data_IF_710035415387
#
_entry.id   IF_710035415387
#
_cell.length_a   1.000
_cell.length_b   1.000
_cell.length_c   1.000
_cell.angle_alpha   90.00
_cell.angle_beta   90.00
_cell.angle_gamma   90.00
#
_symmetry.space_group_name_H-M   'P 1'
#
loop_
_entity.id
_entity.type
_entity.pdbx_description
1 polymer ?
#
# COMPACT_ATOMS: atom_id res chain seq x y z
N UNK A 1 -15.14 -6.36 -1.68
CA UNK A 1 -15.38 -5.25 -3.30
C UNK A 1 -14.30 -5.27 -4.10
N UNK A 2 -14.82 -4.15 -4.86
CA UNK A 2 -13.96 -4.10 -6.15
C UNK A 2 -12.89 -2.78 -5.75
N UNK A 3 -11.86 -2.64 -6.05
CA UNK A 3 -11.30 -1.61 -5.99
C UNK A 3 -11.28 -0.69 -4.84
N UNK A 4 -11.70 0.55 -4.94
CA UNK A 4 -11.62 1.62 -3.70
C UNK A 4 -13.18 1.15 -2.77
N UNK A 5 -14.13 0.75 -3.58
CA UNK A 5 -15.40 -0.14 -2.93
C UNK A 5 -15.16 -0.49 -1.44
N UNK A 6 -14.04 -1.16 -1.85
CA UNK A 6 -13.48 -1.77 -0.02
C UNK A 6 -13.14 -1.10 0.75
N UNK A 7 -12.37 -0.08 0.31
CA UNK A 7 -11.93 1.16 1.63
C UNK A 7 -12.99 1.73 1.96
N UNK A 8 -13.71 1.40 3.15
CA UNK A 8 -14.71 2.54 3.56
C UNK A 8 -13.79 3.64 4.40
N UNK A 9 -14.47 4.45 4.18
CA UNK A 9 -14.38 5.89 4.90
C UNK A 9 -15.14 6.38 5.88
N UNK A 10 -14.37 6.18 7.12
CA UNK A 10 -15.77 6.61 8.41
C UNK A 10 -16.39 8.17 8.14
N UNK A 11 -17.38 8.14 8.44
CA UNK A 11 -17.98 9.69 9.05
C UNK A 11 -17.25 11.04 9.35
N UNK A 12 -17.12 11.75 8.90
CA UNK A 12 -15.95 13.13 8.99
C UNK A 12 -16.50 13.71 10.08
N UNK A 13 -15.74 14.19 11.24
CA UNK A 13 -15.95 15.02 12.03
C UNK A 13 -15.20 15.81 12.66
N UNK A 14 -15.28 17.07 13.20
CA UNK A 14 -14.07 18.33 13.61
C UNK A 14 -13.28 17.56 14.18
N UNK A 15 -11.53 17.33 14.31
CA UNK A 15 -10.55 16.93 14.95
C UNK A 15 -9.26 17.56 14.83
N UNK A 16 -8.76 17.87 16.29
CA UNK A 16 -7.27 18.19 15.59
C UNK A 16 -7.51 20.10 15.39
N UNK A 17 -6.63 20.75 14.11
CA UNK A 17 -6.71 21.94 13.57
C UNK A 17 -7.65 21.98 12.27
N UNK A 18 -8.32 20.85 11.62
CA UNK A 18 -9.15 20.59 10.92
C UNK A 18 -10.78 20.69 10.97
N UNK A 19 -11.44 21.57 10.45
CA UNK A 19 -12.57 21.36 10.61
C UNK A 19 -13.56 20.14 9.83
N UNK A 20 -14.33 19.64 10.08
CA UNK A 20 -15.59 18.55 9.77
C UNK A 20 -15.36 18.29 8.05
N UNK A 21 -15.43 19.30 7.37
CA UNK A 21 -15.33 19.41 5.59
C UNK A 21 -13.83 19.54 5.49
N UNK A 22 -12.87 19.62 6.15
CA UNK A 22 -11.53 19.38 5.63
C UNK A 22 -10.82 18.07 6.40
N UNK A 23 -11.50 17.19 7.66
CA UNK A 23 -11.49 16.04 7.76
C UNK A 23 -12.09 15.34 6.92
N UNK A 24 -13.22 15.45 5.86
CA UNK A 24 -13.72 14.55 4.98
C UNK A 24 -12.56 15.12 3.83
N UNK A 25 -12.59 15.58 3.52
CA UNK A 25 -11.38 16.42 2.25
C UNK A 25 -9.95 15.34 2.45
N UNK A 26 -9.47 15.55 3.87
CA UNK A 26 -8.52 14.44 4.21
C UNK A 26 -8.40 12.82 3.85
N UNK A 27 -9.88 12.51 4.65
CA UNK A 27 -9.88 10.95 4.19
C UNK A 27 -10.12 10.87 2.63
N UNK A 28 -10.73 11.85 1.87
CA UNK A 28 -10.82 11.47 0.58
C UNK A 28 -9.34 11.41 -0.07
N UNK A 29 -8.45 12.06 0.39
CA UNK A 29 -7.36 11.98 -0.34
C UNK A 29 -6.04 10.96 0.54
N UNK A 30 -6.83 10.28 1.35
CA UNK A 30 -6.32 9.31 1.94
C UNK A 30 -6.44 8.37 1.12
N UNK A 31 -7.67 8.16 0.84
CA UNK A 31 -8.47 6.89 -0.15
C UNK A 31 -7.46 7.27 -1.30
N UNK A 32 -7.51 8.54 -1.75
CA UNK A 32 -6.84 8.41 -3.43
C UNK A 32 -5.19 8.07 -3.67
N UNK A 33 -4.66 8.32 -2.29
CA UNK A 33 -3.63 7.72 -1.84
C UNK A 33 -3.08 6.26 -2.13
N UNK A 34 -4.49 5.70 -1.03
CA UNK A 34 -4.29 4.28 -1.24
C UNK A 34 -4.69 3.66 -2.63
N UNK A 35 -5.76 4.29 -3.42
CA UNK A 35 -5.99 3.95 -4.57
C UNK A 35 -4.60 4.08 -5.82
N UNK A 36 -3.80 5.26 -5.85
CA UNK A 36 -2.64 5.42 -6.26
C UNK A 36 -1.28 4.78 -6.29
N UNK A 37 -1.25 4.40 -5.10
CA UNK A 37 -0.56 3.94 -4.71
C UNK A 37 -0.73 2.07 -4.72
N UNK A 38 -1.99 1.41 -5.04
CA UNK A 38 -2.02 -0.13 -4.64
C UNK A 38 -3.18 -0.85 -5.98
N UNK A 39 -3.75 0.25 -6.15
CA UNK A 39 -4.92 0.09 -7.38
C UNK A 39 -4.18 0.54 -8.99
N UNK A 40 -3.56 1.86 -8.92
CA UNK A 40 -3.39 2.28 -10.48
C UNK A 40 -2.44 0.74 -11.21
N UNK A 41 -3.48 0.90 -12.29
CA UNK A 41 -2.81 -0.15 -13.49
C UNK A 41 -1.42 0.25 -14.02
N UNK A 42 -0.69 1.34 -14.26
CA UNK A 42 0.57 1.50 -14.52
C UNK A 42 1.35 1.29 -12.86
N UNK A 43 1.16 1.31 -12.54
CA UNK A 43 1.86 0.90 -10.67
C UNK A 43 1.82 -0.48 -10.80
N UNK A 44 0.68 -0.90 -10.83
CA UNK A 44 0.88 -2.55 -11.18
C UNK A 44 1.69 -3.04 -11.74
N UNK A 45 1.56 -2.23 -13.31
CA UNK A 45 2.82 -2.71 -13.66
C UNK A 45 4.04 -2.38 -13.94
N UNK A 46 4.18 -1.84 -12.75
CA UNK A 46 5.64 -1.36 -12.38
C UNK A 46 6.21 0.03 -12.67
N UNK A 47 5.19 0.92 -12.92
CA UNK A 47 5.71 2.11 -13.63
C UNK A 47 6.06 2.76 -12.14
N UNK A 48 6.33 4.03 -12.59
CA UNK A 48 6.88 5.17 -10.87
C UNK A 48 5.24 5.62 -10.67
N UNK A 49 5.33 5.58 -8.91
CA UNK A 49 3.99 5.51 -8.73
C UNK A 49 3.98 7.89 -8.69
N UNK A 50 3.96 8.47 -9.62
CA UNK A 50 4.12 9.71 -9.19
C UNK A 50 2.99 10.11 -8.59
N UNK A 51 2.11 9.74 -8.79
CA UNK A 51 0.61 10.69 -8.42
C UNK A 51 0.33 10.37 -6.35
N UNK A 52 1.00 8.56 -6.69
CA UNK A 52 0.78 8.66 -4.97
C UNK A 52 2.24 9.19 -4.10
N UNK A 53 3.31 9.64 -4.72
CA UNK A 53 4.09 10.15 -4.66
C UNK A 53 3.61 11.85 -4.34
N UNK A 54 3.05 12.36 -5.04
CA UNK A 54 2.91 13.78 -5.00
C UNK A 54 2.40 14.17 -4.18
N UNK A 55 1.16 13.14 -3.34
CA UNK A 55 0.89 13.48 -2.07
C UNK A 55 1.14 13.28 -0.13
N UNK A 56 2.42 13.00 -0.98
CA UNK A 56 3.27 12.70 0.59
C UNK A 56 4.19 14.19 0.62
N UNK A 57 4.07 14.94 1.95
CA UNK A 57 4.64 15.81 2.22
C UNK A 57 6.06 16.09 1.49
N UNK A 58 6.24 16.83 0.82
CA UNK A 58 8.17 16.92 -0.03
C UNK A 58 9.11 17.70 1.04
N UNK A 59 8.31 18.33 2.17
CA UNK A 59 9.48 18.29 2.92
C UNK A 59 9.82 17.60 4.02
N UNK A 60 8.89 16.44 4.02
CA UNK A 60 9.48 14.85 5.21
C UNK A 60 10.73 14.09 4.50
N UNK A 61 11.58 14.94 4.61
CA UNK A 61 13.45 14.59 4.45
C UNK A 61 13.40 12.80 4.78
N UNK A 62 13.19 12.37 5.42
CA UNK A 62 13.61 10.55 5.95
C UNK A 62 12.81 10.12 4.64
N UNK A 63 10.87 10.35 4.54
CA UNK A 63 10.53 9.39 3.50
C UNK A 63 10.77 9.76 2.33
N UNK A 64 11.65 11.02 1.74
CA UNK A 64 12.02 11.53 0.64
C UNK A 64 13.25 10.79 0.26
N UNK A 65 14.43 10.48 1.40
CA UNK A 65 15.21 9.61 1.13
C UNK A 65 15.20 8.41 0.84
N UNK A 66 14.27 7.69 1.43
CA UNK A 66 13.67 6.51 1.37
C UNK A 66 13.10 6.42 -0.13
N UNK A 67 12.31 7.20 -0.76
CA UNK A 67 11.27 6.81 -1.52
C UNK A 67 12.66 6.74 -2.65
N UNK A 68 13.42 7.96 -2.83
CA UNK A 68 14.68 7.84 -3.54
C UNK A 68 15.55 6.24 -3.10
N UNK A 69 15.62 6.13 -2.50
CA UNK A 69 16.27 4.90 -2.05
C UNK A 69 15.83 3.48 -2.81
N UNK A 70 14.73 3.66 -2.50
CA UNK A 70 13.71 2.04 -2.78
C UNK A 70 13.51 2.55 -4.18
N UNK A 71 13.18 3.67 -5.51
CA UNK A 71 13.22 3.09 -6.30
C UNK A 71 14.73 3.22 -7.28
N UNK A 72 16.06 3.25 -6.72
CA UNK A 72 16.89 3.36 -7.22
C UNK A 72 17.76 2.12 -7.02
N UNK A 73 17.40 1.53 -5.72
CA UNK A 73 18.54 0.20 -5.67
C UNK A 73 17.86 -0.68 -4.23
N UNK A 74 16.94 -1.06 -4.51
CA UNK A 74 15.85 -1.47 -3.13
C UNK A 74 16.99 -2.48 -2.46
N UNK A 75 16.71 -2.36 -0.88
CA UNK A 75 16.73 -3.50 -0.08
C UNK A 75 16.07 -3.85 0.98
N UNK A 76 16.78 -4.42 1.86
CA UNK A 76 15.26 -4.48 2.93
C UNK A 76 14.78 -3.75 3.83
N UNK A 77 15.13 -2.55 3.68
CA UNK A 77 15.22 -1.58 4.70
C UNK A 77 14.32 -0.47 3.58
N UNK A 78 14.34 -0.26 2.52
CA UNK A 78 14.24 0.64 1.01
C UNK A 78 13.09 -0.02 0.14
N UNK A 79 12.65 -1.02 0.80
CA UNK A 79 11.89 -1.65 -0.34
C UNK A 79 10.55 -0.57 -0.48
N UNK A 80 10.44 -0.39 -1.73
CA UNK A 80 8.67 0.22 -2.33
C UNK A 80 7.83 -0.36 -2.40
N UNK A 81 7.55 -1.77 -2.05
CA UNK A 81 6.64 -2.27 -1.72
C UNK A 81 5.68 -2.58 -0.51
N UNK A 82 6.96 -2.00 0.34
CA UNK A 82 6.37 -0.96 1.74
C UNK A 82 4.94 -0.29 1.62
N UNK A 83 5.36 0.16 0.75
CA UNK A 83 3.74 1.42 -0.17
C UNK A 83 3.22 1.19 -0.80
N UNK A 84 4.01 1.19 -2.10
CA UNK A 84 3.57 0.53 -3.26
C UNK A 84 3.19 -1.12 -4.04
N UNK A 85 2.35 -1.52 -4.67
CA UNK A 85 1.99 -2.51 -5.01
C UNK A 85 2.44 -2.60 -6.65
N UNK A 86 3.67 -3.34 -6.74
CA UNK A 86 4.15 -3.31 -8.11
C UNK A 86 4.50 -5.06 -8.51
N UNK A 87 4.32 -4.95 -9.40
CA UNK A 87 4.93 -6.49 -10.68
C UNK A 87 5.67 -6.03 -11.67
N UNK A 88 6.28 -6.91 -11.73
CA UNK A 88 7.16 -7.17 -13.03
C UNK A 88 6.68 -6.84 -14.31
N UNK A 89 6.34 -6.60 -15.31
CA UNK A 89 5.52 -6.47 -16.50
C UNK A 89 5.88 -7.60 -17.61
N UNK A 90 7.62 -8.07 -17.41
CA UNK A 90 8.01 -9.23 -18.62
C UNK A 90 7.92 -10.33 -17.29
N UNK A 91 7.41 -10.70 -15.97
CA UNK A 91 7.15 -12.07 -15.84
C UNK A 91 5.53 -12.12 -15.48
N UNK A 92 4.96 -11.15 -15.24
CA UNK A 92 3.65 -11.32 -14.58
C UNK A 92 2.68 -10.71 -15.31
N UNK A 93 1.16 -10.16 -15.15
CA UNK A 93 0.38 -9.05 -15.95
C UNK A 93 -0.82 -9.76 -15.04
N UNK A 94 -1.57 -8.91 -14.52
CA UNK A 94 -2.76 -8.43 -13.75
C UNK A 94 -3.74 -9.64 -14.81
N UNK A 95 -4.35 -10.21 -14.10
CA UNK A 95 -5.71 -11.30 -15.03
C UNK A 95 -7.00 -10.39 -14.47
N UNK A 96 -7.47 -9.53 -15.75
CA UNK A 96 -8.47 -8.49 -15.80
C UNK A 96 -7.84 -7.13 -15.04
N UNK A 97 -9.11 -6.26 -15.15
CA UNK A 97 -8.97 -4.99 -15.04
C UNK A 97 -9.78 -4.59 -12.66
N UNK A 98 -9.90 -5.85 -12.02
CA UNK A 98 -10.16 -5.77 -10.80
C UNK A 98 -9.56 -6.27 -9.45
N UNK A 99 -8.83 -5.79 -8.58
CA UNK A 99 -8.60 -5.82 -7.75
C UNK A 99 -9.68 -5.36 -6.39
N UNK A 100 -9.42 -7.30 -5.85
CA UNK A 100 -10.42 -7.20 -4.43
C UNK A 100 -9.47 -6.59 -3.44
N UNK A 101 -10.87 -5.69 -2.83
CA UNK A 101 -9.91 -4.94 -1.69
C UNK A 101 -10.89 -5.47 -0.71
N UNK A 102 -10.07 -5.14 0.97
CA UNK A 102 -11.22 -5.25 2.06
C UNK A 102 -10.28 -4.29 3.08
N UNK A 103 -10.87 -3.29 2.64
CA UNK A 103 -9.93 -2.04 3.92
C UNK A 103 -10.94 -1.49 4.99
N UNK A 104 -10.19 -0.62 6.44
CA UNK A 104 -10.68 0.11 7.52
C UNK A 104 -9.75 1.64 7.35
N UNK A 105 -10.80 2.39 7.45
CA UNK A 105 -10.13 3.68 7.86
C UNK A 105 -10.40 4.36 9.16
N UNK A 106 -9.63 4.71 9.83
CA UNK A 106 -10.02 5.52 11.55
C UNK A 106 -9.02 6.68 11.24
N UNK A 107 -9.72 7.87 12.34
CA UNK A 107 -8.70 8.92 12.38
C UNK A 107 -9.04 9.13 13.71
N UNK A 108 -8.30 10.06 14.60
CA UNK A 108 -8.26 10.70 15.72
C UNK A 108 -7.13 12.02 15.59
N UNK A 109 -7.50 12.64 16.49
CA UNK A 109 -6.28 14.09 16.72
C UNK A 109 -4.75 13.32 17.14
N UNK A 110 -4.00 13.56 16.13
CA UNK A 110 -2.79 13.07 16.60
C UNK A 110 -1.60 13.80 17.22
N UNK A 111 -0.39 14.39 16.98
CA UNK A 111 0.19 15.02 18.04
C UNK A 111 0.42 16.65 17.33
N UNK A 112 0.55 17.81 17.70
CA UNK A 112 0.89 18.77 17.51
C UNK A 112 -0.79 19.27 16.52
N UNK A 113 -2.27 18.79 17.34
CA UNK A 113 -3.49 18.50 16.87
C UNK A 113 -3.64 18.36 15.04
N UNK A 114 -2.64 17.60 14.47
CA UNK A 114 -2.82 16.88 13.22
C UNK A 114 -3.78 15.88 13.29
N UNK A 115 -4.59 15.87 11.80
CA UNK A 115 -5.41 14.99 11.74
C UNK A 115 -4.83 13.16 11.62
N UNK A 116 -4.74 12.66 12.06
CA UNK A 116 -4.13 10.91 12.16
C UNK A 116 -4.90 10.26 11.70
N UNK A 117 -4.53 9.32 10.61
CA UNK A 117 -5.40 9.01 9.78
C UNK A 117 -4.83 7.61 9.40
N UNK A 118 -5.44 6.35 10.12
CA UNK A 118 -4.61 4.83 10.10
C UNK A 118 -5.77 4.29 9.24
N UNK A 119 -4.84 3.37 8.19
CA UNK A 119 -5.72 2.32 7.33
C UNK A 119 -4.84 1.13 7.74
N UNK A 120 -5.68 0.51 7.34
CA UNK A 120 -5.84 -1.44 7.27
C UNK A 120 -6.17 -1.86 6.03
N UNK A 121 -5.80 -2.27 5.11
CA UNK A 121 -6.42 -2.63 3.53
C UNK A 121 -5.51 -3.94 2.80
N UNK A 122 -6.23 -4.58 2.99
CA UNK A 122 -5.95 -6.12 1.84
C UNK A 122 -6.48 -6.07 0.45
N UNK A 123 -5.45 -6.20 -0.19
CA UNK A 123 -5.54 -6.28 -1.49
C UNK A 123 -5.40 -7.51 -1.85
N UNK A 124 -5.75 -7.85 -3.47
CA UNK A 124 -5.94 -9.69 -3.79
C UNK A 124 -5.48 -9.26 -4.89
N UNK A 125 -4.61 -9.54 -5.45
CA UNK A 125 -4.03 -9.46 -7.08
C UNK A 125 -4.07 -10.96 -7.30
N UNK A 126 -5.08 -10.95 -8.75
CA UNK A 126 -5.08 -12.21 -9.35
C UNK A 126 -4.06 -11.54 -10.74
N UNK A 127 -3.17 -11.97 -11.08
CA UNK A 127 -1.95 -12.53 -11.92
C UNK A 127 -1.87 -14.03 -12.88
N UNK A 128 -1.52 -13.27 -14.05
CA UNK A 128 -0.96 -14.71 -15.25
C UNK A 128 0.35 -14.58 -15.53
N UNK A 129 1.23 -15.36 -15.81
CA UNK A 129 2.04 -15.32 -16.80
C UNK A 129 2.37 -14.17 -17.81
N UNK A 130 3.20 -13.55 -17.90
CA UNK A 130 3.60 -13.00 -19.20
C UNK A 130 3.81 -13.25 -20.26
N UNK A 131 4.68 -14.50 -20.18
CA UNK A 131 4.86 -15.36 -21.31
C UNK A 131 4.11 -16.20 -21.91
N UNK A 132 2.51 -16.19 -21.51
CA UNK A 132 1.59 -17.18 -21.48
C UNK A 132 2.06 -18.69 -21.20
N UNK A 133 0.77 -19.56 -21.74
CA UNK A 133 1.15 -21.15 -22.06
C UNK A 133 0.61 -21.86 -21.09
N UNK A 134 0.01 -20.94 -19.88
CA UNK A 134 -1.01 -21.91 -19.09
C UNK A 134 -2.42 -20.53 -18.79
N UNK A 135 -3.33 -21.11 -18.23
CA UNK A 135 -4.08 -20.10 -17.76
C UNK A 135 -4.44 -19.82 -16.54
N UNK A 136 -3.33 -20.36 -15.82
CA UNK A 136 -3.01 -20.86 -14.80
C UNK A 136 -3.25 -18.79 -13.87
N UNK A 137 -4.68 -18.91 -12.82
CA UNK A 137 -4.25 -17.40 -12.49
C UNK A 137 -3.37 -17.73 -10.76
N UNK A 138 -2.60 -17.06 -10.63
CA UNK A 138 -1.81 -17.07 -9.17
C UNK A 138 -2.39 -15.76 -8.36
N UNK A 139 -2.41 -15.64 -6.75
CA UNK A 139 -3.17 -14.78 -6.46
C UNK A 139 -1.85 -14.25 -5.29
N UNK A 140 -1.85 -13.14 -5.61
CA UNK A 140 -0.70 -12.73 -4.26
C UNK A 140 -1.85 -12.01 -3.56
N UNK A 141 -1.53 -11.57 -2.29
CA UNK A 141 -2.63 -11.62 -1.42
C UNK A 141 -1.26 -10.00 -0.62
N UNK A 142 -1.88 -8.91 -0.63
CA UNK A 142 -1.05 -7.95 0.00
C UNK A 142 -1.73 -7.00 1.31
N UNK A 143 -1.64 -7.45 2.63
CA UNK A 143 -2.29 -6.36 3.82
C UNK A 143 -1.28 -5.54 3.91
N UNK A 144 -1.69 -4.31 3.82
CA UNK A 144 -0.87 -3.19 4.04
C UNK A 144 -1.73 -1.80 5.17
N UNK A 145 -0.45 -1.57 6.22
CA UNK A 145 -1.09 -0.66 7.25
C UNK A 145 -0.36 0.30 6.87
N UNK A 146 -0.97 1.52 7.25
CA UNK A 146 -0.55 3.26 6.80
C UNK A 146 -1.11 3.85 7.65
N UNK A 147 -0.40 4.91 8.98
CA UNK A 147 -0.69 5.77 9.56
C UNK A 147 -0.18 7.14 8.34
N UNK A 148 -0.78 7.88 8.39
CA UNK A 148 -0.87 9.39 7.88
C UNK A 148 -1.30 10.75 8.88
N UNK A 149 -0.21 11.51 8.93
CA UNK A 149 -0.62 13.14 9.61
C UNK A 149 -0.81 13.73 8.93
N UNK A 150 -1.96 14.19 8.82
CA UNK A 150 -2.74 15.35 8.30
C UNK A 150 -2.03 16.62 8.82
N UNK A 151 -0.89 16.94 8.57
CA UNK A 151 -0.21 17.87 9.87
C UNK A 151 -0.71 19.56 9.97
N UNK A 152 -0.84 20.20 10.84
CA UNK A 152 -0.96 21.86 11.20
C UNK A 152 -0.02 22.25 10.65
N UNK A 153 -0.71 23.18 9.48
CA UNK A 153 0.19 23.64 8.29
C UNK A 153 1.18 25.50 9.73
N UNK A 154 0.81 26.16 10.73
CA UNK A 154 0.88 26.43 11.51
C UNK A 154 2.08 26.08 12.68
N UNK A 155 2.46 24.79 12.30
CA UNK A 155 3.19 23.73 13.59
C UNK A 155 4.14 23.07 12.39
N UNK A 156 3.75 22.64 11.35
CA UNK A 156 4.93 21.84 10.63
C UNK A 156 5.18 22.36 9.03
N UNK A 157 6.22 22.17 8.99
CA UNK A 157 6.66 22.46 7.17
C UNK A 157 5.18 21.50 6.15
N UNK A 158 4.66 21.79 5.65
CA UNK A 158 4.02 21.01 5.05
C UNK A 158 3.27 21.43 3.80
N UNK A 159 3.45 21.53 2.66
CA UNK A 159 2.18 21.57 1.28
C UNK A 159 0.73 21.68 1.66
N UNK A 160 0.38 22.46 1.06
CA UNK A 160 -1.45 21.84 1.33
C UNK A 160 -2.04 20.94 0.07
N UNK A 161 -2.62 20.10 0.85
CA UNK A 161 -3.15 18.42 0.34
C UNK A 161 -2.64 17.83 0.09
N UNK A 162 -1.57 17.57 1.10
CA UNK A 162 -0.48 16.33 1.35
C UNK A 162 -0.43 16.16 2.77
N UNK A 163 0.58 15.06 3.09
CA UNK A 163 0.26 14.56 4.33
C UNK A 163 1.82 14.02 4.91
N UNK A 164 2.23 13.74 5.97
CA UNK A 164 3.70 12.97 6.09
C UNK A 164 2.99 11.72 6.96
N UNK A 165 3.82 11.10 6.36
CA UNK A 165 4.04 9.41 7.05
C UNK A 165 4.31 9.03 7.97
N UNK A 166 3.64 8.46 8.65
CA UNK A 166 3.70 8.42 10.46
C UNK A 166 4.35 6.70 10.20
N UNK A 167 3.84 5.41 9.80
CA UNK A 167 4.58 4.29 9.93
C UNK A 167 3.69 3.90 8.68
N UNK A 168 4.57 2.86 8.13
CA UNK A 168 3.90 1.94 7.27
C UNK A 168 4.50 0.61 7.50
N UNK A 169 3.66 -0.84 6.92
CA UNK A 169 4.23 -1.85 7.22
C UNK A 169 2.74 -2.56 5.98
N UNK A 170 3.59 -4.22 5.73
CA UNK A 170 3.42 -4.31 4.55
C UNK A 170 3.42 -6.14 5.29
N UNK A 171 2.30 -7.02 5.20
CA UNK A 171 2.64 -8.26 4.96
C UNK A 171 1.98 -8.72 3.72
N UNK A 172 2.87 -10.33 3.22
CA UNK A 172 2.56 -10.66 1.38
C UNK A 172 2.14 -12.09 1.72
N UNK A 173 1.22 -12.44 0.98
CA UNK A 173 1.35 -14.39 0.73
C UNK A 173 1.13 -14.18 -0.59
N UNK A 174 2.35 -14.83 -1.17
CA UNK A 174 2.46 -15.33 -2.66
C UNK A 174 3.39 -14.28 -3.52
N UNK A 175 3.84 -12.93 -2.33
CA UNK A 175 4.69 -11.85 -3.05
C UNK A 175 6.11 -12.35 -3.05
N UNK A 176 6.59 -13.16 -2.69
CA UNK A 176 8.18 -13.49 -2.91
C UNK A 176 8.48 -13.38 -1.70
N UNK A 177 9.74 -14.26 -0.98
CA UNK A 177 10.50 -13.86 0.11
C UNK A 177 12.00 -13.53 -0.21
N UNK A 178 12.55 -12.64 0.54
CA UNK A 178 14.04 -12.61 0.97
C UNK A 178 14.56 -11.88 -0.25
N UNK A 179 14.35 -11.44 -1.42
CA UNK A 179 14.14 -10.99 -2.72
C UNK A 179 13.66 -9.48 -2.65
N UNK A 180 14.61 -8.65 -2.12
CA UNK A 180 14.65 -6.97 -2.19
C UNK A 180 14.81 -6.65 -3.86
N UNK A 181 13.94 -6.97 -4.70
CA UNK A 181 13.73 -6.42 -6.28
C UNK A 181 13.02 -5.38 -6.28
N UNK A 182 12.13 -4.78 -5.47
CA UNK A 182 11.42 -3.66 -5.51
C UNK A 182 10.08 -4.03 -6.50
N UNK A 183 9.66 -5.64 -6.66
CA UNK A 183 8.39 -6.34 -7.40
C UNK A 183 8.11 -7.03 -6.40
N UNK A 184 6.95 -7.96 -6.79
CA UNK A 184 6.22 -8.77 -6.03
C UNK A 184 6.34 -9.54 -7.03
N UNK A 185 7.08 -10.59 -6.62
CA UNK A 185 7.53 -12.16 -7.04
C UNK A 185 6.48 -13.88 -7.11
N UNK A 186 5.24 -13.62 -7.43
CA UNK A 186 4.54 -14.59 -7.31
C UNK A 186 4.66 -16.10 -7.56
N UNK A 187 5.02 -16.68 -7.31
CA UNK A 187 4.84 -18.13 -7.51
C UNK A 187 3.76 -18.90 -8.02
N UNK A 188 3.87 -19.50 -9.42
CA UNK A 188 2.45 -20.72 -9.77
C UNK A 188 2.85 -21.43 -9.40
N UNK A 189 1.75 -22.72 -9.82
CA UNK A 189 1.76 -24.06 -9.04
C UNK A 189 3.19 -25.26 -9.19
N UNK A 190 3.60 -24.77 -10.35
CA UNK A 190 4.87 -25.47 -10.82
C UNK A 190 6.27 -24.91 -10.08
N UNK A 191 6.36 -23.85 -9.42
CA UNK A 191 7.51 -23.36 -8.86
C UNK A 191 7.15 -23.97 -7.10
N UNK A 192 6.07 -23.68 -6.79
CA UNK A 192 5.63 -23.86 -5.58
C UNK A 192 5.46 -25.46 -5.03
N UNK A 193 5.08 -26.63 -5.99
CA UNK A 193 5.58 -27.64 -6.31
C UNK A 193 6.86 -28.33 -6.22
N UNK A 194 7.83 -27.70 -6.65
CA UNK A 194 9.29 -27.06 -6.55
C UNK A 194 9.83 -27.19 -5.32
N UNK A 195 8.93 -26.31 -4.29
CA UNK A 195 9.67 -25.78 -3.19
C UNK A 195 8.92 -26.75 -1.72
N UNK A 196 10.30 -26.64 -1.07
CA UNK A 196 9.58 -27.59 -0.23
C UNK A 196 9.54 -26.61 1.27
N UNK A 197 7.76 -27.07 1.76
CA UNK A 197 7.41 -26.35 3.11
C UNK A 197 8.78 -26.12 3.75
N UNK A 198 8.67 -24.52 4.22
CA UNK A 198 10.00 -23.97 5.24
C UNK A 198 9.82 -24.35 6.71
N UNK A 199 8.40 -25.02 7.17
CA UNK A 199 7.88 -25.45 8.34
C UNK A 199 7.62 -24.38 8.90
N UNK A 200 7.10 -23.34 8.90
CA UNK A 200 6.80 -21.92 9.41
C UNK A 200 5.63 -21.98 9.98
N UNK A 201 4.98 -21.31 10.41
CA UNK A 201 3.52 -20.91 10.98
C UNK A 201 2.97 -20.49 10.27
N UNK A 202 1.81 -21.49 9.68
CA UNK A 202 0.31 -21.27 9.05
C UNK A 202 -0.17 -19.40 9.24
N UNK A 203 -0.25 -19.00 8.35
CA UNK A 203 -1.09 -17.54 8.72
C UNK A 203 -2.28 -16.97 7.85
N UNK A 204 -3.34 -17.34 8.39
CA UNK A 204 -4.44 -16.79 7.53
C UNK A 204 -4.38 -15.15 7.03
N UNK A 205 -3.68 -15.18 5.97
CA UNK A 205 -3.92 -13.43 5.49
C UNK A 205 -4.99 -12.86 5.13
N UNK A 206 -5.99 -12.96 5.43
CA UNK A 206 -7.14 -12.47 5.82
C UNK A 206 -7.55 -12.35 7.25
N UNK A 207 -6.63 -12.96 8.62
CA UNK A 207 -6.77 -12.89 9.59
C UNK A 207 -6.85 -11.05 10.24
N UNK A 208 -7.83 -10.77 10.77
CA UNK A 208 -7.51 -9.40 11.20
C UNK A 208 -7.74 -9.32 12.55
N UNK A 209 -7.64 -10.01 13.39
CA UNK A 209 -8.01 -10.47 15.11
C UNK A 209 -6.43 -9.32 15.68
N UNK A 210 -5.75 -9.25 15.06
CA UNK A 210 -4.41 -8.74 15.72
C UNK A 210 -3.92 -7.50 14.24
N UNK A 211 -3.24 -6.39 14.73
CA UNK A 211 -2.51 -5.81 14.26
C UNK A 211 -1.22 -6.37 13.60
N UNK A 212 -0.66 -5.74 12.20
CA UNK A 212 0.33 -6.34 12.07
C UNK A 212 1.57 -5.85 13.11
N UNK A 213 2.67 -6.65 12.94
CA UNK A 213 3.81 -6.39 13.94
C UNK A 213 4.70 -5.36 13.30
#
# INVERSE_FOLDING_TARGET
SDGTAGIHLPEARATGWMSRAEVARALEKTRDFLAASALDPAVLRGERPDEAMALINPHQSDVRDFLKKAFRAPDRENDPLLLFSRFRSSDVRPAGDVVKTRGRVTFQEGERGAVQVSTDVTYVYPVVRAAGGDDEVARTIVRREVVMSWDDPAKIVIEPGTFSLVSYKVDTTNGGCDTYTGYLTPAFLAERAATRPDGGAEVDPYDRSTSME
#
